data_IF_920103436379
#
_entry.id   IF_920103436379
#
_cell.length_a   1.000
_cell.length_b   1.000
_cell.length_c   1.000
_cell.angle_alpha   90.00
_cell.angle_beta   90.00
_cell.angle_gamma   90.00
#
_symmetry.space_group_name_H-M   'P 1'
#
loop_
_entity.id
_entity.type
_entity.pdbx_description
1 polymer ?
#
# COMPACT_ATOMS: atom_id res chain seq x y z
N UNK A 1 18.61 -0.78 4.63
CA UNK A 1 19.28 -1.50 4.85
C UNK A 1 20.17 -1.06 6.16
N UNK A 2 20.96 -0.17 5.55
CA UNK A 2 22.29 0.33 6.31
C UNK A 2 21.77 0.84 7.74
N UNK A 3 20.61 1.86 7.47
CA UNK A 3 20.09 2.24 9.07
C UNK A 3 20.00 1.11 9.85
N UNK A 4 18.97 0.51 9.31
CA UNK A 4 18.28 -0.52 10.56
C UNK A 4 19.89 -1.35 10.72
N UNK A 5 20.61 -2.00 9.89
CA UNK A 5 22.37 -2.34 10.30
C UNK A 5 22.81 -1.68 11.29
N UNK A 6 23.07 -0.38 11.16
CA UNK A 6 23.63 0.24 11.78
C UNK A 6 22.83 0.79 13.41
N UNK A 7 21.62 0.67 13.75
CA UNK A 7 21.13 1.04 14.87
C UNK A 7 20.47 -0.92 15.58
N UNK A 8 21.20 -1.51 15.00
CA UNK A 8 21.31 -3.44 15.13
C UNK A 8 22.19 -2.91 16.02
N UNK A 9 24.16 -2.88 15.53
CA UNK A 9 24.92 -3.03 15.77
C UNK A 9 25.05 -1.91 16.77
N UNK A 10 25.20 -0.79 16.84
CA UNK A 10 25.20 0.54 18.09
C UNK A 10 24.29 -0.95 18.68
N UNK A 11 23.20 -1.07 19.24
CA UNK A 11 22.62 -1.81 20.29
C UNK A 11 23.20 -2.62 21.10
N UNK A 12 23.60 -3.96 19.51
CA UNK A 12 24.43 -4.75 19.75
C UNK A 12 25.66 -4.63 20.94
N UNK A 13 26.91 -3.97 20.39
CA UNK A 13 27.91 -3.09 20.80
C UNK A 13 27.77 -2.65 22.12
N UNK A 14 26.74 -1.62 22.37
CA UNK A 14 26.31 -0.61 23.38
C UNK A 14 25.59 -1.92 24.80
N UNK A 15 24.92 -2.88 24.58
CA UNK A 15 24.15 -3.60 25.16
C UNK A 15 24.96 -5.06 25.55
N UNK A 16 25.61 -5.48 24.72
CA UNK A 16 26.75 -6.71 25.14
C UNK A 16 28.20 -6.58 25.75
N UNK A 17 28.62 -5.31 25.36
CA UNK A 17 29.95 -4.49 25.15
C UNK A 17 30.31 -3.64 26.15
N UNK A 18 29.89 -2.70 25.81
CA UNK A 18 29.92 -1.53 26.64
C UNK A 18 28.87 -0.91 27.53
N UNK A 19 28.31 -2.10 28.02
CA UNK A 19 27.64 -2.46 29.16
C UNK A 19 26.18 -0.90 29.41
N UNK A 20 25.85 -0.60 28.24
CA UNK A 20 24.72 0.28 28.20
C UNK A 20 23.16 -0.38 28.98
N UNK A 21 22.40 0.57 29.63
CA UNK A 21 21.37 0.20 30.25
C UNK A 21 20.04 -0.65 29.18
N UNK A 22 19.65 -1.92 30.07
CA UNK A 22 18.15 -2.27 29.12
C UNK A 22 17.37 -0.69 28.71
N UNK A 23 17.35 -0.07 29.53
CA UNK A 23 15.92 0.76 29.63
C UNK A 23 15.93 1.70 28.45
N UNK A 24 17.42 1.87 27.99
CA UNK A 24 17.29 3.14 26.54
C UNK A 24 17.09 1.83 25.49
N UNK A 25 17.22 0.68 25.55
CA UNK A 25 16.39 -0.62 24.20
C UNK A 25 15.16 -0.35 24.46
N UNK A 26 14.39 -0.31 26.01
CA UNK A 26 13.12 -0.92 26.19
C UNK A 26 12.37 0.38 25.80
N UNK A 27 13.14 1.55 26.00
CA UNK A 27 12.21 3.16 25.92
C UNK A 27 12.27 3.41 24.42
N UNK A 28 12.58 2.57 23.60
CA UNK A 28 12.32 2.58 21.99
C UNK A 28 11.58 1.58 21.59
N UNK A 29 11.41 0.44 22.07
CA UNK A 29 10.68 -0.92 21.69
C UNK A 29 8.90 -0.36 21.88
N UNK A 30 8.44 -0.68 21.44
CA UNK A 30 6.61 -0.86 21.48
C UNK A 30 6.33 -0.62 22.80
N UNK A 31 5.36 -0.22 23.33
CA UNK A 31 4.47 -1.19 24.42
C UNK A 31 3.03 -0.08 24.08
N UNK A 32 2.25 -0.83 24.39
CA UNK A 32 0.77 0.12 24.53
C UNK A 32 0.15 0.55 25.47
N UNK A 33 0.63 0.29 26.67
CA UNK A 33 0.16 1.22 28.01
C UNK A 33 1.23 2.65 28.11
N UNK A 34 2.85 2.35 27.58
CA UNK A 34 3.66 3.61 27.11
C UNK A 34 2.78 4.38 26.49
N UNK A 35 2.24 3.96 24.90
CA UNK A 35 1.80 4.66 24.29
C UNK A 35 0.28 5.40 24.48
N UNK A 36 -0.25 5.10 24.83
CA UNK A 36 -1.52 5.30 25.67
C UNK A 36 -1.28 6.77 26.61
N UNK A 37 -0.17 6.76 27.49
CA UNK A 37 0.51 7.78 28.41
C UNK A 37 0.96 8.63 27.86
N UNK A 38 1.41 9.18 26.41
CA UNK A 38 2.07 10.04 25.58
C UNK A 38 3.35 9.74 25.14
N UNK A 39 3.91 8.26 25.19
CA UNK A 39 5.18 7.93 24.51
C UNK A 39 4.97 7.03 22.86
N UNK A 40 4.25 7.92 22.36
CA UNK A 40 3.89 7.83 21.31
C UNK A 40 5.39 7.98 19.93
N UNK A 41 6.26 8.31 20.09
CA UNK A 41 7.44 7.64 19.89
C UNK A 41 8.04 6.76 19.53
N UNK A 42 7.57 5.32 20.42
CA UNK A 42 7.39 3.92 20.08
C UNK A 42 7.25 3.50 19.04
N UNK A 43 5.92 4.20 18.86
CA UNK A 43 5.15 3.75 17.23
C UNK A 43 6.10 3.67 16.21
N UNK A 44 6.89 4.83 16.19
CA UNK A 44 8.04 5.12 15.09
C UNK A 44 9.38 4.35 15.72
N UNK A 45 9.60 4.33 16.92
CA UNK A 45 11.07 3.24 16.72
C UNK A 45 10.97 1.74 16.91
N UNK A 46 9.78 1.26 17.17
CA UNK A 46 9.71 0.04 17.59
C UNK A 46 10.17 -0.87 16.08
N UNK A 47 10.25 -0.46 14.99
CA UNK A 47 10.19 -1.11 14.09
C UNK A 47 11.83 -0.83 13.27
N UNK A 48 12.43 -0.33 14.11
CA UNK A 48 14.48 -0.21 13.79
C UNK A 48 14.72 -0.92 14.66
N UNK A 49 13.65 -1.30 16.13
CA UNK A 49 14.50 -2.34 17.11
C UNK A 49 14.71 -3.81 16.55
N UNK A 50 16.00 -4.38 16.58
CA UNK A 50 15.33 -5.72 16.54
C UNK A 50 16.72 -6.51 17.86
N UNK A 51 16.12 -7.74 17.70
CA UNK A 51 16.92 -9.03 18.96
C UNK A 51 18.76 -8.87 18.66
N UNK A 52 19.48 -8.28 19.91
CA UNK A 52 20.68 -8.25 19.98
C UNK A 52 21.43 -9.08 20.91
N UNK A 53 20.65 -10.10 21.61
CA UNK A 53 21.39 -10.99 22.34
C UNK A 53 21.41 -12.38 21.92
N UNK A 54 20.09 -12.96 21.85
CA UNK A 54 19.30 -14.15 21.37
C UNK A 54 19.53 -14.61 19.81
N UNK A 55 19.41 -13.67 18.98
CA UNK A 55 18.68 -14.15 17.44
C UNK A 55 19.12 -13.07 16.78
N UNK A 56 20.64 -13.48 16.30
CA UNK A 56 21.13 -12.51 15.09
C UNK A 56 20.39 -13.13 13.82
N UNK A 57 19.29 -13.76 13.68
CA UNK A 57 19.24 -14.54 12.75
C UNK A 57 17.53 -13.65 12.50
N UNK A 58 16.75 -12.93 13.28
CA UNK A 58 15.64 -11.64 13.37
C UNK A 58 16.54 -10.85 12.16
N UNK A 59 17.41 -9.73 12.82
CA UNK A 59 18.20 -9.13 12.19
C UNK A 59 17.91 -9.35 10.15
N UNK A 60 19.06 -10.50 10.34
CA UNK A 60 19.14 -10.73 9.11
C UNK A 60 17.91 -10.98 7.77
N UNK A 61 17.60 -11.64 8.98
CA UNK A 61 16.13 -12.65 8.15
C UNK A 61 15.08 -11.16 7.48
N UNK A 62 15.03 -10.10 8.42
CA UNK A 62 14.85 -8.67 7.70
C UNK A 62 15.42 -7.91 6.83
N UNK A 63 16.85 -7.71 6.83
CA UNK A 63 17.66 -7.31 6.11
C UNK A 63 17.74 -7.81 4.93
N UNK A 64 17.20 -9.34 4.86
CA UNK A 64 17.77 -10.21 3.59
C UNK A 64 16.03 -9.95 2.60
N UNK A 65 15.36 -10.25 3.09
CA UNK A 65 13.53 -9.73 2.62
C UNK A 65 13.83 -8.13 2.11
N UNK A 66 13.74 -7.13 2.92
CA UNK A 66 14.49 -5.98 2.13
C UNK A 66 15.12 -5.98 1.48
N UNK A 67 16.32 -6.41 1.10
CA UNK A 67 17.22 -6.72 -0.24
C UNK A 67 16.71 -7.50 -1.31
N UNK A 68 16.03 -8.22 -1.22
CA UNK A 68 15.73 -9.36 -2.28
C UNK A 68 13.97 -8.15 -3.08
N UNK A 69 12.72 -7.94 -1.82
CA UNK A 69 11.85 -7.49 -2.52
C UNK A 69 11.83 -5.82 -2.39
N UNK A 70 12.65 -5.35 -1.82
CA UNK A 70 12.97 -3.81 -1.51
C UNK A 70 13.47 -3.08 -3.11
N UNK A 71 14.49 -3.77 -3.41
CA UNK A 71 15.03 -3.22 -4.87
C UNK A 71 13.98 -3.11 -5.80
N UNK A 72 13.59 -4.27 -6.21
CA UNK A 72 12.28 -4.23 -7.52
C UNK A 72 11.12 -3.48 -6.83
N UNK A 73 10.90 -2.89 -5.92
CA UNK A 73 9.87 -2.16 -5.10
C UNK A 73 10.05 -0.77 -5.47
N UNK A 74 11.40 -0.33 -5.25
CA UNK A 74 12.36 0.62 -5.09
C UNK A 74 11.70 1.65 -6.33
N UNK A 75 12.39 0.38 -7.49
CA UNK A 75 12.47 0.50 -8.89
C UNK A 75 11.33 1.32 -9.88
N UNK A 76 10.40 0.52 -9.29
CA UNK A 76 8.90 0.04 -9.36
C UNK A 76 8.34 1.74 -8.68
N UNK A 77 8.39 1.76 -7.87
CA UNK A 77 7.97 2.98 -6.93
C UNK A 77 8.51 4.65 -7.09
N UNK A 78 9.82 4.27 -7.05
CA UNK A 78 10.61 5.23 -6.95
C UNK A 78 10.86 5.19 -5.91
N UNK A 79 12.13 5.84 -5.45
CA UNK A 79 12.84 5.43 -3.69
C UNK A 79 11.95 6.59 -2.70
N UNK A 80 11.47 7.86 -3.05
CA UNK A 80 10.81 8.66 -1.91
C UNK A 80 9.24 7.89 -1.85
N UNK A 81 8.99 7.62 -2.62
CA UNK A 81 7.63 7.01 -2.36
C UNK A 81 7.67 5.10 -1.96
N UNK A 82 8.59 4.70 -2.03
CA UNK A 82 9.22 3.67 -1.42
C UNK A 82 9.51 3.57 -0.14
N UNK A 83 10.44 4.81 0.39
CA UNK A 83 11.02 5.07 2.15
C UNK A 83 9.61 5.51 2.27
N UNK A 84 8.47 6.45 1.90
CA UNK A 84 7.14 6.25 2.55
C UNK A 84 6.11 5.23 3.00
N UNK A 85 6.26 4.25 1.91
CA UNK A 85 6.03 3.23 2.34
C UNK A 85 6.25 2.53 3.13
N UNK A 86 7.81 1.91 3.34
CA UNK A 86 7.65 1.12 4.38
C UNK A 86 7.50 1.71 5.42
N UNK A 87 7.88 2.84 5.68
CA UNK A 87 7.64 3.78 6.97
C UNK A 87 6.41 3.39 7.62
N UNK A 88 5.13 3.68 6.40
CA UNK A 88 3.91 3.88 6.61
C UNK A 88 3.37 2.59 7.34
N UNK A 89 4.02 1.76 6.54
CA UNK A 89 3.16 0.43 6.62
C UNK A 89 4.19 -0.24 8.02
N UNK A 90 5.17 -0.15 8.29
CA UNK A 90 5.86 -0.73 9.73
C UNK A 90 4.82 0.09 11.09
N UNK A 91 4.55 1.78 10.63
CA UNK A 91 4.05 1.90 11.72
C UNK A 91 2.11 1.35 11.92
N UNK A 92 1.83 1.42 10.67
CA UNK A 92 0.29 1.25 10.50
C UNK A 92 0.14 -0.21 10.80
N UNK A 93 1.39 -1.47 10.97
CA UNK A 93 1.15 -2.54 10.96
C UNK A 93 0.91 -2.83 13.08
N UNK A 94 1.98 -1.93 13.36
CA UNK A 94 2.01 -1.78 15.09
C UNK A 94 0.76 -0.89 15.56
N UNK A 95 0.39 -0.01 14.71
CA UNK A 95 -1.03 0.31 14.63
C UNK A 95 -2.27 -0.71 15.14
N UNK A 96 -2.12 -1.19 13.67
CA UNK A 96 -3.24 -2.81 14.09
C UNK A 96 -3.34 -3.70 15.31
N UNK A 97 -2.05 -3.81 15.46
CA UNK A 97 -1.80 -4.66 16.41
C UNK A 97 -2.41 -4.17 17.79
N UNK A 98 -1.89 -2.25 18.04
CA UNK A 98 -2.58 -1.95 19.17
C UNK A 98 -4.27 -1.86 19.73
N UNK A 99 -4.89 -1.53 18.45
CA UNK A 99 -5.98 -1.62 18.28
C UNK A 99 -6.64 -3.18 18.57
N UNK A 100 -6.17 -4.09 18.18
CA UNK A 100 -6.73 -5.64 18.12
C UNK A 100 -6.20 -5.80 19.87
N UNK A 101 -5.29 -5.63 20.31
CA UNK A 101 -4.93 -5.73 21.64
C UNK A 101 -5.70 -4.91 22.41
N UNK A 102 -6.06 -3.96 21.87
CA UNK A 102 -7.03 -2.82 23.35
C UNK A 102 -8.80 -3.35 22.93
N UNK A 103 -9.17 -3.77 21.75
CA UNK A 103 -10.34 -5.10 21.12
C UNK A 103 -10.50 -5.47 22.44
N UNK A 104 -9.07 -6.77 22.57
CA UNK A 104 -9.26 -8.04 23.24
C UNK A 104 -9.69 -8.02 24.49
N UNK A 105 -10.25 -9.26 25.36
CA UNK A 105 -9.73 -9.47 26.61
C UNK A 105 -8.53 -9.62 26.80
N UNK A 106 -7.66 -9.26 28.07
CA UNK A 106 -6.54 -9.16 28.60
C UNK A 106 -6.20 -10.43 28.56
N UNK A 107 -6.86 -11.45 28.74
CA UNK A 107 -6.12 -12.58 29.07
C UNK A 107 -5.76 -13.27 27.65
N UNK A 108 -6.38 -13.03 26.59
CA UNK A 108 -5.89 -12.90 24.88
C UNK A 108 -5.23 -12.14 24.39
N UNK A 109 -5.65 -10.82 24.90
CA UNK A 109 -4.15 -9.75 24.56
C UNK A 109 -2.79 -10.28 24.34
N UNK A 110 -2.28 -10.77 26.16
CA UNK A 110 -1.06 -11.15 26.55
C UNK A 110 -0.43 -12.17 25.86
N UNK A 111 -1.76 -13.15 25.88
CA UNK A 111 -0.79 -14.53 24.55
C UNK A 111 -0.48 -14.15 23.14
N UNK A 112 -0.94 -13.15 22.80
CA UNK A 112 -1.05 -12.27 21.26
C UNK A 112 -0.04 -11.37 20.95
N UNK A 113 0.23 -9.86 21.87
CA UNK A 113 1.05 -9.10 21.90
C UNK A 113 2.16 -8.97 23.40
N UNK A 114 3.45 -9.18 23.43
CA UNK A 114 4.29 -9.26 24.16
C UNK A 114 4.37 -7.38 24.90
N UNK A 115 4.60 -7.51 26.20
CA UNK A 115 4.53 -6.26 26.87
C UNK A 115 5.35 -5.16 26.12
N UNK A 116 6.64 -5.65 25.62
CA UNK A 116 7.69 -4.92 24.77
C UNK A 116 7.13 -5.61 23.33
N UNK A 117 6.94 -5.18 22.30
CA UNK A 117 7.31 -5.08 21.28
C UNK A 117 7.90 -4.61 19.76
N UNK A 118 8.64 -5.19 19.19
CA UNK A 118 9.95 -4.46 18.19
C UNK A 118 9.91 -5.24 17.24
N UNK A 119 10.71 -4.86 15.95
CA UNK A 119 11.16 -5.60 14.68
C UNK A 119 10.35 -5.48 13.69
N UNK A 120 11.26 -5.40 12.13
CA UNK A 120 10.34 -5.15 11.14
C UNK A 120 9.97 -6.22 10.31
N UNK A 121 9.51 -7.26 10.76
CA UNK A 121 8.92 -8.46 10.46
C UNK A 121 7.25 -8.53 9.56
N UNK A 122 6.62 -7.07 10.70
CA UNK A 122 5.48 -6.95 9.57
C UNK A 122 5.61 -6.09 8.54
N UNK A 123 7.46 -5.24 8.51
CA UNK A 123 7.36 -4.62 7.32
C UNK A 123 7.63 -5.77 6.10
N UNK A 124 8.28 -6.90 6.52
CA UNK A 124 8.54 -7.90 5.32
C UNK A 124 7.02 -8.29 4.83
N UNK A 125 6.21 -8.74 5.70
CA UNK A 125 4.77 -8.88 5.11
C UNK A 125 4.05 -8.24 4.44
N UNK A 126 4.37 -6.76 4.37
CA UNK A 126 3.86 -5.34 3.91
C UNK A 126 4.80 -5.69 2.87
N UNK A 127 6.18 -5.67 2.55
CA UNK A 127 6.50 -5.69 1.65
C UNK A 127 6.21 -7.24 0.25
N UNK A 128 6.20 -8.01 0.94
CA UNK A 128 6.00 -9.22 -0.05
C UNK A 128 4.30 -9.17 -0.34
N UNK A 129 3.39 -8.96 0.29
CA UNK A 129 2.17 -8.28 -0.64
C UNK A 129 1.92 -7.34 -1.22
N UNK A 130 3.25 -6.79 -1.25
CA UNK A 130 3.45 -5.39 -1.96
C UNK A 130 3.69 -5.30 -3.57
N UNK A 131 4.79 -6.46 -3.23
CA UNK A 131 5.67 -7.21 -4.22
C UNK A 131 4.76 -7.98 -5.16
N UNK A 132 4.03 -9.07 -4.78
CA UNK A 132 3.04 -9.75 -5.11
C UNK A 132 1.93 -9.22 -5.75
N UNK A 133 1.42 -7.86 -5.60
CA UNK A 133 0.16 -7.21 -6.03
C UNK A 133 0.87 -6.09 -6.99
N UNK A 134 2.32 -5.90 -7.22
CA UNK A 134 2.99 -5.05 -8.26
C UNK A 134 3.15 -6.00 -9.16
N UNK A 135 3.88 -7.43 -9.09
CA UNK A 135 4.34 -8.04 -9.86
C UNK A 135 4.01 -9.18 -10.42
N UNK A 136 2.19 -9.43 -10.55
CA UNK A 136 1.17 -10.28 -10.55
C UNK A 136 1.73 -11.26 -11.48
N UNK A 137 2.74 -11.57 -12.40
CA UNK A 137 2.81 -12.41 -13.09
C UNK A 137 4.98 -13.22 -13.57
N UNK A 138 4.95 -12.50 -12.38
CA UNK A 138 6.35 -12.57 -11.93
C UNK A 138 6.37 -13.66 -10.56
N UNK A 139 7.98 -14.44 -10.86
CA UNK A 139 8.49 -15.76 -9.83
C UNK A 139 9.02 -14.59 -9.36
N UNK A 140 9.26 -14.97 -7.92
CA UNK A 140 11.09 -14.44 -7.05
C UNK A 140 11.61 -15.52 -6.73
N UNK A 141 12.72 -15.78 -6.59
CA UNK A 141 13.64 -16.72 -5.90
C UNK A 141 13.63 -16.81 -4.76
N UNK A 142 12.66 -17.36 -4.15
CA UNK A 142 12.90 -17.53 -2.45
C UNK A 142 14.46 -18.20 -2.44
N UNK A 143 15.45 -17.74 -1.53
CA UNK A 143 16.30 -18.24 -0.92
C UNK A 143 17.81 -18.61 -2.20
N UNK A 144 17.38 -17.73 -3.24
CA UNK A 144 17.86 -17.66 -4.28
C UNK A 144 17.53 -19.39 -5.30
N UNK A 145 16.95 -20.14 -4.81
CA UNK A 145 16.83 -21.62 -5.43
C UNK A 145 15.17 -21.93 -5.79
N UNK A 146 14.28 -21.89 -4.98
CA UNK A 146 12.88 -21.73 -5.23
C UNK A 146 12.31 -20.57 -5.88
N UNK A 147 11.84 -20.75 -7.34
CA UNK A 147 10.91 -19.54 -7.70
C UNK A 147 9.53 -19.93 -7.27
N UNK A 148 9.64 -19.07 -6.59
CA UNK A 148 7.43 -19.11 -6.24
C UNK A 148 6.45 -17.61 -6.96
N UNK A 149 6.02 -18.42 -7.58
CA UNK A 149 4.74 -16.62 -8.08
C UNK A 149 4.49 -16.01 -7.24
N UNK A 150 4.21 -14.85 -7.18
CA UNK A 150 3.33 -13.76 -6.89
C UNK A 150 2.31 -14.56 -5.85
N UNK A 151 1.38 -15.25 -6.19
CA UNK A 151 0.10 -15.52 -5.63
C UNK A 151 0.85 -16.42 -4.42
N UNK A 152 1.52 -17.29 -4.76
CA UNK A 152 1.75 -18.74 -3.71
C UNK A 152 2.96 -17.73 -3.07
N UNK A 153 3.85 -16.69 -2.89
CA UNK A 153 4.61 -15.89 -2.02
C UNK A 153 3.36 -15.47 -0.83
N UNK A 154 2.24 -14.26 -1.17
CA UNK A 154 1.14 -14.41 -0.35
C UNK A 154 1.04 -15.70 0.49
N UNK A 155 0.66 -16.67 -0.25
CA UNK A 155 0.06 -17.86 0.69
C UNK A 155 0.76 -18.34 1.55
N UNK A 156 2.30 -18.53 1.12
CA UNK A 156 3.17 -18.73 2.23
C UNK A 156 3.37 -17.80 3.20
N UNK A 157 3.48 -16.45 2.88
CA UNK A 157 3.76 -15.55 4.14
C UNK A 157 2.50 -15.56 4.82
N UNK A 158 1.29 -15.85 4.55
CA UNK A 158 0.36 -16.46 5.12
C UNK A 158 -0.01 -17.44 6.11
N UNK A 159 0.89 -18.41 5.41
CA UNK A 159 0.66 -19.44 6.24
C UNK A 159 1.99 -20.10 7.50
N UNK A 160 3.18 -19.07 7.00
CA UNK A 160 4.12 -18.99 8.56
C UNK A 160 3.37 -17.93 9.48
N UNK A 161 3.10 -17.01 9.03
CA UNK A 161 1.72 -16.11 9.86
C UNK A 161 1.01 -16.86 10.94
N UNK A 162 0.50 -17.71 10.06
CA UNK A 162 -0.94 -18.81 10.73
C UNK A 162 -0.15 -19.95 11.85
N UNK A 163 0.88 -20.26 11.23
CA UNK A 163 1.35 -21.49 11.97
C UNK A 163 1.95 -20.82 13.04
N UNK A 164 2.40 -19.69 12.89
CA UNK A 164 3.15 -19.01 14.43
C UNK A 164 2.07 -19.00 15.38
N UNK A 165 1.03 -18.21 15.24
CA UNK A 165 -0.05 -17.70 15.63
C UNK A 165 -0.35 -19.10 16.44
N UNK A 166 -0.88 -20.12 15.75
CA UNK A 166 -1.34 -21.65 16.25
C UNK A 166 -0.66 -21.98 16.74
N UNK A 167 1.12 -22.19 16.68
CA UNK A 167 1.61 -22.59 17.39
C UNK A 167 2.09 -21.86 18.99
N UNK A 168 1.64 -20.62 19.13
CA UNK A 168 1.71 -20.04 20.23
C UNK A 168 2.86 -19.44 20.64
N UNK A 169 4.09 -19.50 19.37
CA UNK A 169 5.27 -19.44 19.72
C UNK A 169 5.59 -17.71 19.94
N UNK A 170 6.44 -17.43 20.81
CA UNK A 170 6.44 -16.05 21.01
C UNK A 170 7.37 -15.30 19.82
N UNK A 171 7.26 -14.42 19.75
CA UNK A 171 7.55 -13.01 18.64
C UNK A 171 7.55 -11.92 18.87
N UNK A 172 9.08 -11.39 19.11
CA UNK A 172 9.29 -10.06 19.73
C UNK A 172 8.33 -8.75 19.01
N UNK A 173 7.93 -9.12 17.88
CA UNK A 173 7.11 -8.40 17.21
C UNK A 173 5.81 -8.61 17.62
N UNK A 174 5.10 -9.64 18.64
CA UNK A 174 3.77 -9.76 18.38
C UNK A 174 3.08 -10.96 17.17
N UNK A 175 2.03 -11.24 17.83
CA UNK A 175 1.34 -12.17 16.94
C UNK A 175 0.49 -11.53 15.59
N UNK A 176 0.02 -10.07 16.30
CA UNK A 176 -1.10 -9.78 14.65
C UNK A 176 -0.22 -8.38 13.76
N UNK A 177 0.82 -8.11 14.47
CA UNK A 177 1.83 -7.14 13.83
C UNK A 177 1.49 -7.71 11.98
N UNK A 178 2.23 -8.92 12.12
CA UNK A 178 2.64 -9.00 10.66
C UNK A 178 1.64 -9.86 9.06
N UNK A 179 0.18 -9.93 10.11
CA UNK A 179 -1.40 -9.36 9.91
C UNK A 179 -1.32 -8.06 9.12
N UNK A 180 -1.59 -7.36 10.03
CA UNK A 180 -1.00 -5.80 10.08
C UNK A 180 -0.84 -5.58 8.80
N UNK A 181 0.53 -5.93 9.35
CA UNK A 181 1.72 -5.49 7.58
C UNK A 181 1.15 -6.35 6.44
N UNK A 182 0.56 -7.36 6.28
CA UNK A 182 -0.11 -7.78 5.17
C UNK A 182 -1.24 -6.65 4.70
N UNK A 183 -1.77 -6.16 5.53
CA UNK A 183 -2.78 -5.53 5.46
C UNK A 183 -2.41 -4.18 4.93
N UNK A 184 -1.38 -3.73 5.05
CA UNK A 184 -0.38 -1.91 5.13
C UNK A 184 -0.59 -2.52 3.87
N UNK A 185 0.45 -3.63 3.53
CA UNK A 185 0.47 -4.20 1.87
C UNK A 185 0.36 -3.80 1.15
N UNK A 186 -1.29 -4.42 1.06
CA UNK A 186 -2.69 -3.79 0.29
C UNK A 186 -3.07 -2.53 0.26
N UNK A 187 -3.11 -1.93 1.17
CA UNK A 187 -3.32 -0.70 1.85
C UNK A 187 -2.72 0.12 0.58
N UNK A 188 -1.85 0.35 0.79
CA UNK A 188 -0.59 1.37 0.64
C UNK A 188 0.29 0.47 -0.74
N UNK A 189 0.27 -0.15 -1.00
CA UNK A 189 1.02 -0.83 -2.58
C UNK A 189 0.13 0.01 -3.77
N UNK A 190 -0.92 -0.15 -3.11
CA UNK A 190 -2.09 0.40 -5.38
C UNK A 190 -1.40 1.97 -5.14
N UNK A 191 -1.67 1.97 -6.74
CA UNK A 191 -1.53 3.22 -7.16
C UNK A 191 -3.01 3.04 -8.56
N UNK A 192 -4.04 4.22 -7.87
CA UNK A 192 -4.49 4.08 -6.82
C UNK A 192 -4.74 3.38 -5.86
N UNK A 193 -4.34 3.99 -4.69
CA UNK A 193 -4.52 2.85 -3.34
C UNK A 193 -6.38 2.45 -3.53
N UNK A 194 -6.43 1.47 -2.60
CA UNK A 194 -8.02 1.35 -2.30
C UNK A 194 -8.95 2.63 -2.00
N UNK A 195 -8.39 2.57 -1.18
CA UNK A 195 -9.29 4.11 -0.28
C UNK A 195 -9.41 5.48 -1.53
N UNK A 196 -8.38 5.23 -2.34
CA UNK A 196 -8.37 6.44 -3.69
C UNK A 196 -9.22 5.93 -4.59
N UNK A 197 -9.22 4.63 -4.77
CA UNK A 197 -10.33 3.98 -6.15
C UNK A 197 -11.78 4.15 -5.33
N UNK A 198 -12.00 4.07 -4.03
CA UNK A 198 -13.53 4.29 -3.43
C UNK A 198 -13.42 5.66 -3.78
N UNK A 199 -12.71 6.52 -3.11
CA UNK A 199 -13.07 7.92 -3.44
C UNK A 199 -13.12 8.37 -4.49
N UNK A 200 -12.57 8.32 -5.69
CA UNK A 200 -12.29 8.44 -6.83
C UNK A 200 -13.67 8.42 -7.27
N UNK A 201 -14.27 6.83 -7.25
CA UNK A 201 -15.51 6.26 -7.45
C UNK A 201 -16.71 7.42 -7.00
N UNK A 202 -16.87 7.50 -6.09
CA UNK A 202 -17.52 8.59 -5.12
C UNK A 202 -17.54 9.74 -5.94
N UNK A 203 -16.62 10.35 -6.20
CA UNK A 203 -16.53 11.62 -6.68
C UNK A 203 -16.91 11.49 -8.18
N UNK A 204 -16.39 10.74 -9.04
CA UNK A 204 -16.90 10.15 -10.25
C UNK A 204 -18.51 10.57 -10.05
N UNK A 205 -18.99 9.68 -9.30
CA UNK A 205 -20.69 9.48 -9.10
C UNK A 205 -21.19 10.67 -8.61
N UNK A 206 -20.82 11.38 -7.98
CA UNK A 206 -20.90 13.06 -7.75
C UNK A 206 -21.21 13.82 -8.96
N UNK A 207 -19.91 13.71 -9.97
CA UNK A 207 -19.71 14.35 -10.72
C UNK A 207 -20.91 14.20 -11.68
N UNK A 208 -21.35 13.20 -12.30
CA UNK A 208 -21.90 12.55 -13.11
C UNK A 208 -23.67 12.91 -12.72
N UNK A 209 -23.57 13.50 -11.28
CA UNK A 209 -25.33 13.62 -10.82
C UNK A 209 -25.24 14.74 -10.87
N UNK A 210 -24.09 16.35 -10.81
CA UNK A 210 -24.27 17.42 -11.33
C UNK A 210 -24.23 17.46 -12.59
N UNK A 211 -23.30 16.67 -13.71
CA UNK A 211 -24.02 17.16 -14.86
C UNK A 211 -24.65 16.90 -15.64
N UNK A 212 -25.80 15.56 -14.85
CA UNK A 212 -27.26 14.96 -15.21
C UNK A 212 -28.03 16.06 -14.74
N UNK A 213 -28.04 17.02 -13.45
CA UNK A 213 -28.76 17.71 -12.90
C UNK A 213 -28.63 19.17 -14.18
N UNK A 214 -27.49 19.52 -14.14
CA UNK A 214 -27.75 20.50 -15.56
C UNK A 214 -28.14 20.47 -16.86
N UNK A 215 -28.18 18.77 -17.12
CA UNK A 215 -28.36 18.99 -18.65
C UNK A 215 -29.64 19.02 -18.41
N UNK A 216 -30.37 18.45 -17.22
CA UNK A 216 -32.00 18.57 -17.02
C UNK A 216 -32.26 19.95 -17.28
N UNK A 217 -31.75 20.71 -16.26
CA UNK A 217 -32.18 22.11 -15.96
C UNK A 217 -31.94 22.61 -17.17
N UNK A 218 -30.59 22.45 -17.93
CA UNK A 218 -30.77 23.21 -19.40
C UNK A 218 -31.71 22.60 -20.57
N UNK A 219 -32.52 20.99 -20.41
CA UNK A 219 -33.43 20.80 -20.88
C UNK A 219 -34.66 21.36 -20.54
N UNK A 220 -34.74 22.08 -19.26
CA UNK A 220 -36.34 22.38 -19.35
C UNK A 220 -35.98 23.98 -19.40
N UNK A 221 -35.31 24.93 -19.43
CA UNK A 221 -34.76 25.83 -20.04
C UNK A 221 -35.43 26.14 -21.51
N UNK A 222 -34.97 25.14 -21.72
CA UNK A 222 -34.70 25.04 -23.56
C UNK A 222 -36.17 24.95 -24.06
N UNK A 223 -37.02 23.84 -23.04
CA UNK A 223 -38.42 23.85 -23.23
C UNK A 223 -39.47 24.93 -22.52
N UNK A 224 -38.62 25.57 -22.17
CA UNK A 224 -39.71 26.87 -21.69
C UNK A 224 -39.63 28.16 -22.54
N UNK A 225 -38.17 28.31 -23.20
CA UNK A 225 -38.19 28.93 -24.45
C UNK A 225 -38.92 29.06 -25.82
N UNK A 226 -39.20 28.19 -25.63
CA UNK A 226 -40.21 27.65 -27.18
C UNK A 226 -39.00 27.37 -28.04
N UNK A 227 -38.34 27.16 -27.76
CA UNK A 227 -37.31 26.61 -29.56
C UNK A 227 -37.62 25.27 -29.93
N UNK A 228 -37.86 25.61 -30.96
CA UNK A 228 -38.47 24.68 -32.05
C UNK A 228 -36.91 24.64 -32.51
N UNK A 229 -36.67 23.15 -32.51
CA UNK A 229 -35.91 22.47 -33.74
C UNK A 229 -36.08 22.61 -34.84
N UNK A 230 -35.78 23.34 -35.65
CA UNK A 230 -36.50 23.51 -37.11
C UNK A 230 -35.20 22.23 -37.27
N UNK A 231 -35.43 21.03 -37.96
CA UNK A 231 -34.59 20.23 -38.75
C UNK A 231 -34.43 20.75 -40.13
N UNK A 232 -32.70 20.94 -40.12
CA UNK A 232 -32.38 21.73 -41.48
C UNK A 232 -33.32 20.87 -42.64
N UNK A 233 -34.16 21.59 -43.05
CA UNK A 233 -34.60 20.52 -44.54
C UNK A 233 -33.39 20.22 -45.54
N UNK A 234 -33.21 19.17 -45.75
CA UNK A 234 -32.84 18.30 -47.35
C UNK A 234 -33.22 19.19 -47.86
N UNK A 235 -32.71 20.17 -49.00
CA UNK A 235 -33.58 20.43 -50.49
C UNK A 235 -33.34 19.64 -50.78
N UNK A 236 -34.28 18.95 -51.30
CA UNK A 236 -34.78 18.02 -52.16
C UNK A 236 -33.98 18.95 -53.77
N UNK A 237 -33.02 18.81 -54.12
CA UNK A 237 -32.55 19.39 -55.40
C UNK A 237 -33.34 18.58 -56.38
N UNK A 238 -34.80 18.83 -56.98
CA UNK A 238 -35.22 18.18 -58.17
C UNK A 238 -33.69 18.64 -59.23
N UNK A 239 -33.57 17.03 -59.52
CA UNK A 239 -32.57 17.02 -60.38
C UNK A 239 -33.44 17.14 -61.93
N UNK A 240 -32.92 18.29 -62.34
CA UNK A 240 -32.90 18.90 -63.74
C UNK A 240 -31.29 18.55 -64.58
N UNK A 241 -31.14 17.63 -65.11
CA UNK A 241 -30.04 17.04 -65.85
C UNK A 241 -29.55 17.77 -66.54
N UNK A 242 -28.27 18.84 -66.40
CA UNK A 242 -27.15 19.32 -67.55
C UNK A 242 -25.64 19.30 -66.57
N UNK A 243 -25.17 18.43 -67.03
CA UNK A 243 -23.24 18.45 -66.97
C UNK A 243 -22.87 19.53 -66.88
N UNK A 244 -22.31 19.77 -66.30
CA UNK A 244 -20.80 19.91 -66.05
C UNK A 244 -19.85 19.84 -64.55
N UNK A 245 -19.21 18.61 -64.81
CA UNK A 245 -18.05 18.70 -63.70
C UNK A 245 -16.60 19.87 -63.41
N UNK A 246 -16.65 20.19 -62.66
CA UNK A 246 -15.35 21.14 -62.03
C UNK A 246 -15.32 20.61 -60.83
N UNK A 247 -14.44 19.49 -60.40
CA UNK A 247 -13.83 18.91 -58.92
C UNK A 247 -12.75 20.21 -58.80
N UNK A 248 -13.05 21.49 -58.04
CA UNK A 248 -11.93 21.90 -57.46
C UNK A 248 -11.15 21.46 -56.30
N UNK A 249 -10.22 21.25 -56.85
CA UNK A 249 -9.00 20.85 -55.55
C UNK A 249 -8.74 21.69 -54.27
N UNK A 250 -8.85 21.59 -53.38
CA UNK A 250 -8.23 22.82 -52.30
C UNK A 250 -6.92 23.20 -52.42
N UNK A 251 -6.60 24.65 -51.93
CA UNK A 251 -4.63 24.25 -51.67
C UNK A 251 -4.06 23.67 -50.93
N UNK A 252 -4.15 22.86 -50.50
CA UNK A 252 -3.69 21.84 -49.52
C UNK A 252 -4.17 20.07 -49.95
N UNK A 253 -4.39 19.49 -51.61
CA UNK A 253 -4.62 18.07 -51.78
C UNK A 253 -5.16 17.17 -50.52
N UNK A 254 -6.41 17.96 -49.72
CA UNK A 254 -7.09 16.93 -48.71
C UNK A 254 -8.79 17.30 -49.63
N UNK A 255 -9.05 15.99 -49.94
CA UNK A 255 -10.92 16.19 -50.11
C UNK A 255 -11.79 16.29 -48.78
N UNK A 256 -11.97 17.26 -48.99
CA UNK A 256 -13.15 18.08 -47.86
C UNK A 256 -14.71 16.71 -48.27
N UNK A 257 -14.96 15.94 -47.30
CA UNK A 257 -16.28 15.55 -46.88
C UNK A 257 -17.16 16.25 -46.29
#
# INVERSE_FOLDING_TARGET
LLALFAVWLAFAIGLNWAGAPDTLFAALCGNTNAILHGQVWRLFTAPFMHEVRHDIGHVLWVLLGLYFFGASLETHMGTGRFLRFLYASAVLSYVIQMLVELALPASLAARLVPDYWFGAVPLLSALSVAWALSFKHRTVNLMFVVPVSSRALIIIVLFFNLMYLIAGAGRPEGQISPFGGMLAGWLLSGSPSPFRRVWLKLRLAQLDAEARREADARKKRVARAGFQVIEGGKSETTDDGSSNGTSRKGPNGGWLN
#
